data_IF_184161744489
#
_entry.id   IF_184161744489
#
_cell.length_a   1.000
_cell.length_b   1.000
_cell.length_c   1.000
_cell.angle_alpha   90.00
_cell.angle_beta   90.00
_cell.angle_gamma   90.00
#
_symmetry.space_group_name_H-M   'P 1'
#
loop_
_entity.id
_entity.type
_entity.pdbx_description
1 polymer ?
#
# COMPACT_ATOMS: atom_id res chain seq x y z
N UNK A 1 -16.84 -16.10 3.90
CA UNK A 1 -16.18 -16.05 3.25
C UNK A 1 -14.58 -14.73 3.36
N UNK A 2 -13.72 -14.73 3.78
CA UNK A 2 -12.88 -13.38 3.79
C UNK A 2 -12.03 -13.30 2.49
N UNK A 3 -12.19 -11.88 2.00
CA UNK A 3 -11.98 -11.55 0.93
C UNK A 3 -10.73 -11.52 0.63
N UNK A 4 -9.92 -11.25 1.58
CA UNK A 4 -8.86 -11.24 1.67
C UNK A 4 -7.89 -12.59 0.86
N UNK A 5 -8.65 -13.82 0.96
CA UNK A 5 -8.12 -15.23 0.41
C UNK A 5 -7.89 -15.19 -0.75
N UNK A 6 -9.09 -14.33 -1.63
CA UNK A 6 -8.89 -14.14 -2.68
C UNK A 6 -8.18 -12.90 -3.45
N UNK A 7 -7.44 -12.30 -2.63
CA UNK A 7 -6.48 -11.29 -3.07
C UNK A 7 -4.93 -11.76 -2.92
N UNK A 8 -4.75 -12.60 -2.96
CA UNK A 8 -3.35 -13.93 -2.84
C UNK A 8 -2.78 -13.59 -4.03
N UNK A 9 -1.27 -13.54 -4.32
CA UNK A 9 -0.31 -12.91 -3.52
C UNK A 9 -0.32 -11.61 -2.61
N UNK A 10 0.01 -11.81 -1.48
CA UNK A 10 0.31 -11.10 -0.79
C UNK A 10 1.76 -10.07 -0.73
N UNK A 11 1.61 -8.84 -1.12
CA UNK A 11 2.72 -8.34 -1.24
C UNK A 11 3.10 -7.51 -0.05
N UNK A 12 4.11 -7.63 0.56
CA UNK A 12 4.93 -7.19 1.74
C UNK A 12 6.11 -6.05 1.16
N UNK A 13 6.25 -5.14 1.48
CA UNK A 13 6.58 -3.77 1.15
C UNK A 13 8.20 -3.83 2.02
N UNK A 14 7.87 -4.16 3.14
CA UNK A 14 9.21 -3.98 3.92
C UNK A 14 9.44 -2.75 4.71
N UNK A 15 8.56 -1.83 4.37
CA UNK A 15 9.08 -0.37 4.66
C UNK A 15 7.43 0.37 4.54
N UNK A 16 7.16 2.00 4.39
CA UNK A 16 6.01 2.59 4.39
C UNK A 16 5.28 2.52 2.74
N UNK A 17 3.75 2.34 3.07
CA UNK A 17 3.14 2.65 2.14
C UNK A 17 3.84 3.48 1.07
N UNK A 18 4.72 4.66 1.50
CA UNK A 18 4.79 5.48 0.66
C UNK A 18 6.04 5.24 -0.53
N UNK A 19 6.77 4.52 0.11
CA UNK A 19 7.44 3.76 -1.19
C UNK A 19 7.53 2.79 -2.01
N UNK A 20 5.63 2.48 -2.08
CA UNK A 20 5.51 1.66 -3.54
C UNK A 20 5.26 2.97 -4.24
N UNK A 21 5.72 2.14 -5.42
CA UNK A 21 5.95 2.49 -6.91
C UNK A 21 5.75 1.77 -7.99
N UNK A 22 5.13 2.44 -8.79
CA UNK A 22 4.68 1.86 -10.19
C UNK A 22 5.33 0.89 -10.94
N UNK A 23 6.95 1.16 -10.91
CA UNK A 23 8.20 -0.03 -11.14
C UNK A 23 7.72 -1.06 -10.03
N UNK A 24 7.29 -0.94 -8.46
CA UNK A 24 6.81 -2.71 -8.00
C UNK A 24 5.71 -3.33 -8.30
N UNK A 25 4.78 -2.43 -8.79
CA UNK A 25 3.22 -2.57 -9.14
C UNK A 25 3.33 -3.59 -10.36
N UNK A 26 4.34 -3.41 -11.52
CA UNK A 26 4.45 -3.84 -12.70
C UNK A 26 5.36 -5.11 -12.57
N UNK A 27 6.81 -4.87 -11.67
CA UNK A 27 7.30 -6.01 -11.43
C UNK A 27 6.83 -7.31 -10.74
N UNK A 28 5.82 -6.86 -10.02
CA UNK A 28 4.78 -8.07 -9.63
C UNK A 28 3.35 -8.10 -9.98
N UNK A 29 3.98 -7.84 -11.29
CA UNK A 29 2.09 -8.19 -12.43
C UNK A 29 0.79 -7.89 -11.36
N UNK A 30 0.76 -6.85 -10.41
CA UNK A 30 -0.55 -6.50 -9.47
C UNK A 30 -1.29 -6.03 -10.32
N UNK A 31 -2.53 -6.38 -10.44
CA UNK A 31 -3.57 -5.71 -11.78
C UNK A 31 -4.70 -5.11 -10.73
N UNK A 32 -4.39 -5.28 -9.25
CA UNK A 32 -5.68 -4.47 -8.26
C UNK A 32 -4.69 -4.07 -7.59
N UNK A 33 -4.60 -3.12 -6.31
CA UNK A 33 -4.57 -3.16 -5.32
C UNK A 33 -5.86 -2.17 -4.17
N UNK A 34 -5.98 -2.95 -3.52
CA UNK A 34 -6.77 -2.18 -1.75
C UNK A 34 -5.76 -2.11 -1.29
N UNK A 35 -5.72 -0.96 -0.70
CA UNK A 35 -5.38 -0.30 0.12
C UNK A 35 -6.42 -0.49 1.48
N UNK A 36 -6.30 -0.90 2.60
CA UNK A 36 -6.90 -0.59 3.99
C UNK A 36 -6.55 0.85 4.85
N UNK A 37 -7.01 2.01 4.31
CA UNK A 37 -6.58 3.17 4.50
C UNK A 37 -6.99 3.68 5.87
N UNK A 38 -7.55 3.06 6.89
CA UNK A 38 -7.69 3.50 8.64
C UNK A 38 -6.69 3.53 8.97
N UNK A 39 -5.38 2.35 9.15
CA UNK A 39 -3.78 2.84 9.43
C UNK A 39 -2.98 2.40 8.58
N UNK A 40 -3.03 3.16 7.39
CA UNK A 40 -2.04 3.47 6.58
C UNK A 40 -1.21 4.64 5.80
N UNK A 41 -2.57 5.39 5.90
CA UNK A 41 -1.99 6.73 5.52
C UNK A 41 -1.70 7.75 6.43
N UNK A 42 -0.05 7.15 7.09
CA UNK A 42 0.57 8.48 7.10
C UNK A 42 0.87 7.84 8.84
N UNK A 43 1.88 7.93 9.23
CA UNK A 43 1.65 8.10 11.15
C UNK A 43 1.28 9.61 11.41
N UNK A 44 0.43 9.81 11.93
CA UNK A 44 -0.70 10.59 12.61
C UNK A 44 0.42 11.85 13.08
N UNK A 45 2.13 11.04 13.32
CA UNK A 45 3.11 12.27 13.49
C UNK A 45 3.98 12.60 12.74
N UNK A 46 3.91 12.24 11.50
CA UNK A 46 4.94 13.50 10.12
C UNK A 46 4.11 14.12 9.67
N UNK A 47 4.42 15.42 10.33
CA UNK A 47 3.67 16.96 10.26
C UNK A 47 4.42 17.26 9.23
N UNK A 48 5.03 16.62 7.71
CA UNK A 48 5.14 17.46 6.81
C UNK A 48 4.67 16.88 5.47
N UNK A 49 3.40 16.86 5.56
CA UNK A 49 2.23 16.78 4.36
C UNK A 49 2.42 17.89 3.84
N UNK A 50 3.07 18.34 2.40
CA UNK A 50 2.75 19.70 1.64
C UNK A 50 1.94 20.39 2.10
N UNK A 51 2.04 21.72 2.10
CA UNK A 51 0.67 23.06 1.91
C UNK A 51 0.30 22.73 0.56
N UNK A 52 -1.05 22.92 0.60
CA UNK A 52 -1.39 23.15 -0.94
C UNK A 52 -1.18 24.49 -1.59
#
# INVERSE_FOLDING_TARGET
MSWGKLLQPDLVLGNSILSLTLGIIQKNQIKGLVLDVDDTLVPIRDSNTSPE
#
